data_IF_690898671270
#
_entry.id   IF_690898671270
#
_cell.length_a   1.000
_cell.length_b   1.000
_cell.length_c   1.000
_cell.angle_alpha   90.00
_cell.angle_beta   90.00
_cell.angle_gamma   90.00
#
_symmetry.space_group_name_H-M   'P 1'
#
loop_
_entity.id
_entity.type
_entity.pdbx_description
1 polymer ?
#
# COMPACT_ATOMS: atom_id res chain seq x y z
N UNK A 1 30.05 -6.70 10.51
CA UNK A 1 29.81 -6.92 9.22
C UNK A 1 30.37 -5.35 8.34
N UNK A 2 30.70 -5.98 6.82
CA UNK A 2 30.85 -5.09 6.35
C UNK A 2 30.01 -3.97 5.44
N UNK A 3 30.22 -2.62 6.08
CA UNK A 3 29.22 -1.42 4.99
C UNK A 3 28.49 -2.54 3.71
N UNK A 4 29.72 -2.63 2.77
CA UNK A 4 29.09 -3.13 1.71
C UNK A 4 27.79 -4.14 1.71
N UNK A 5 28.03 -5.29 2.53
CA UNK A 5 27.05 -6.34 2.90
C UNK A 5 25.79 -5.66 3.34
N UNK A 6 26.03 -4.61 4.50
CA UNK A 6 24.68 -4.10 5.09
C UNK A 6 23.68 -3.16 4.05
N UNK A 7 24.48 -2.33 2.90
CA UNK A 7 24.23 -1.90 1.98
C UNK A 7 23.79 -2.81 0.50
N UNK A 8 23.99 -3.38 0.50
CA UNK A 8 22.98 -4.47 -0.75
C UNK A 8 21.78 -5.50 0.01
N UNK A 9 22.15 -5.47 1.83
CA UNK A 9 21.68 -6.24 2.15
C UNK A 9 19.83 -5.56 2.11
N UNK A 10 20.03 -3.85 2.47
CA UNK A 10 19.11 -2.99 2.05
C UNK A 10 17.92 -3.18 1.14
N UNK A 11 19.05 -3.33 -0.27
CA UNK A 11 18.62 -2.81 -1.69
C UNK A 11 17.81 -4.15 -1.69
N UNK A 12 18.40 -5.53 -0.90
CA UNK A 12 17.50 -6.61 -1.72
C UNK A 12 15.83 -6.84 -0.99
N UNK A 13 16.14 -6.25 0.40
CA UNK A 13 14.96 -5.98 1.84
C UNK A 13 14.29 -5.00 0.75
N UNK A 14 14.34 -3.68 0.28
CA UNK A 14 13.70 -3.29 -0.58
C UNK A 14 13.00 -3.84 -1.86
N UNK A 15 13.83 -4.52 -2.64
CA UNK A 15 13.33 -4.98 -3.75
C UNK A 15 12.26 -5.92 -2.99
N UNK A 16 12.75 -6.91 -2.14
CA UNK A 16 11.34 -7.76 -1.72
C UNK A 16 9.91 -6.78 -1.62
N UNK A 17 9.83 -6.00 -0.72
CA UNK A 17 8.78 -5.10 -0.27
C UNK A 17 8.24 -4.67 -1.56
N UNK A 18 9.10 -3.51 -2.53
CA UNK A 18 7.94 -3.76 -3.92
C UNK A 18 7.44 -4.56 -4.32
N UNK A 19 8.27 -5.78 -4.48
CA UNK A 19 7.18 -6.86 -5.43
C UNK A 19 6.54 -7.56 -4.36
N UNK A 20 6.43 -7.37 -2.88
CA UNK A 20 5.15 -7.77 -1.81
C UNK A 20 3.86 -6.49 -2.05
N UNK A 21 4.35 -5.32 -2.41
CA UNK A 21 2.97 -4.13 -2.72
C UNK A 21 2.51 -4.57 -3.86
N UNK A 22 3.48 -5.27 -4.95
CA UNK A 22 2.76 -5.24 -6.10
C UNK A 22 1.85 -6.53 -6.26
N UNK A 23 2.91 -7.10 -5.54
CA UNK A 23 1.50 -9.09 -5.37
C UNK A 23 0.67 -9.00 -4.26
N UNK A 24 0.11 -7.68 -3.83
CA UNK A 24 -0.82 -7.81 -2.81
C UNK A 24 -1.68 -6.98 -3.27
N UNK A 25 -0.79 -5.74 -4.47
CA UNK A 25 -2.53 -5.09 -5.07
C UNK A 25 -2.62 -6.07 -6.15
N UNK A 26 -2.15 -6.91 -6.53
CA UNK A 26 -2.72 -8.26 -7.67
C UNK A 26 -3.34 -8.31 -6.79
N UNK A 27 -3.18 -9.63 -5.71
CA UNK A 27 -4.34 -9.99 -5.17
C UNK A 27 -5.63 -9.56 -4.77
N UNK A 28 -5.47 -8.29 -4.56
CA UNK A 28 -6.74 -7.36 -4.32
C UNK A 28 -7.40 -7.43 -5.47
N UNK A 29 -6.67 -7.28 -6.72
CA UNK A 29 -7.77 -6.53 -8.25
C UNK A 29 -7.76 -7.81 -9.23
N UNK A 30 -7.11 -9.24 -9.03
CA UNK A 30 -7.20 -10.21 -9.87
C UNK A 30 -8.88 -10.66 -9.49
N UNK A 31 -9.30 -10.70 -8.73
CA UNK A 31 -10.50 -11.40 -8.67
C UNK A 31 -11.53 -10.49 -9.63
N UNK A 32 -11.24 -9.39 -9.36
CA UNK A 32 -11.91 -8.28 -10.19
C UNK A 32 -11.85 -8.24 -11.86
N UNK A 33 -10.58 -8.71 -11.79
CA UNK A 33 -10.29 -8.92 -13.43
C UNK A 33 -10.44 -10.47 -14.43
N UNK A 34 -10.43 -10.98 -13.27
CA UNK A 34 -11.20 -12.57 -13.71
C UNK A 34 -12.60 -12.58 -14.07
N UNK A 35 -13.23 -12.39 -12.69
CA UNK A 35 -15.18 -12.19 -12.80
C UNK A 35 -15.46 -10.96 -12.79
N UNK A 36 -15.75 -10.56 -13.85
CA UNK A 36 -15.87 -9.36 -14.21
C UNK A 36 -17.31 -8.20 -12.90
N UNK A 37 -18.03 -9.50 -12.70
CA UNK A 37 -19.34 -9.42 -12.02
C UNK A 37 -20.48 -8.97 -13.54
N UNK A 38 -21.86 -9.24 -13.06
CA UNK A 38 -23.23 -8.93 -13.56
C UNK A 38 -23.67 -7.87 -13.00
N UNK A 39 -24.48 -6.94 -13.11
CA UNK A 39 -24.99 -6.19 -12.86
C UNK A 39 -25.82 -6.09 -11.77
N UNK A 40 -26.81 -7.50 -12.15
CA UNK A 40 -27.43 -8.40 -11.11
C UNK A 40 -27.81 -8.11 -9.99
N UNK A 41 -25.98 -7.61 -9.52
CA UNK A 41 -26.05 -7.71 -7.53
C UNK A 41 -25.56 -6.33 -7.65
N UNK A 42 -26.13 -5.18 -7.93
CA UNK A 42 -25.88 -3.44 -7.61
C UNK A 42 -25.06 -3.70 -6.20
N UNK A 43 -25.16 -3.90 -5.20
CA UNK A 43 -24.47 -4.10 -3.95
C UNK A 43 -22.43 -4.47 -4.05
N UNK A 44 -22.55 -5.52 -4.68
CA UNK A 44 -20.90 -5.85 -4.89
C UNK A 44 -20.50 -5.37 -6.63
N UNK A 45 -21.38 -5.00 -7.22
CA UNK A 45 -20.43 -4.41 -8.48
C UNK A 45 -20.43 -2.61 -8.29
N UNK A 46 -21.50 -1.96 -7.28
CA UNK A 46 -20.86 -0.71 -6.12
C UNK A 46 -19.61 -0.62 -5.67
N UNK A 47 -19.21 -1.43 -4.56
CA UNK A 47 -18.40 -1.38 -3.58
C UNK A 47 -17.16 -2.11 -4.67
N UNK A 48 -17.12 -2.67 -5.51
CA UNK A 48 -15.69 -2.80 -6.69
C UNK A 48 -15.66 -1.78 -7.29
N UNK A 49 -16.00 -0.45 -7.84
CA UNK A 49 -15.77 -0.01 -8.83
C UNK A 49 -15.64 1.42 -7.82
N UNK A 50 -16.28 1.66 -6.64
CA UNK A 50 -15.27 2.33 -5.82
C UNK A 50 -14.07 1.69 -5.04
N UNK A 51 -13.68 0.81 -4.98
CA UNK A 51 -12.35 0.37 -4.73
C UNK A 51 -11.26 0.58 -5.97
N UNK A 52 -11.93 0.39 -7.31
CA UNK A 52 -10.84 0.56 -8.37
C UNK A 52 -10.93 2.05 -8.45
N UNK A 53 -11.63 3.08 -8.42
CA UNK A 53 -11.69 3.88 -8.67
C UNK A 53 -11.07 4.36 -7.24
N UNK A 54 -10.66 4.47 -5.96
CA UNK A 54 -10.18 5.03 -5.07
C UNK A 54 -8.58 4.60 -5.56
N UNK A 55 -8.38 3.39 -5.73
CA UNK A 55 -6.53 2.62 -5.94
C UNK A 55 -6.40 3.49 -7.27
N UNK A 56 -6.97 3.91 -8.43
CA UNK A 56 -6.53 4.63 -9.78
C UNK A 56 -6.50 5.85 -9.34
N UNK A 57 -7.19 6.59 -8.31
CA UNK A 57 -6.82 8.31 -8.48
C UNK A 57 -5.67 8.38 -7.38
N UNK A 58 -5.38 6.56 -6.50
CA UNK A 58 -4.22 7.20 -5.71
C UNK A 58 -3.22 7.43 -6.62
N UNK A 59 -3.03 5.44 -7.14
CA UNK A 59 -1.91 5.51 -8.27
C UNK A 59 -1.70 7.20 -9.29
N UNK A 60 -3.12 7.32 -9.44
CA UNK A 60 -2.16 8.43 -10.15
C UNK A 60 -1.69 9.71 -9.70
N UNK A 61 -2.65 9.74 -8.82
CA UNK A 61 -1.45 11.37 -7.86
C UNK A 61 0.01 10.67 -7.87
N UNK A 62 0.16 9.10 -7.36
CA UNK A 62 1.42 8.70 -7.01
C UNK A 62 2.20 8.80 -8.09
N UNK A 63 1.91 9.10 -9.61
CA UNK A 63 2.21 9.32 -11.06
C UNK A 63 2.64 10.96 -10.81
N UNK A 64 1.64 11.65 -10.72
CA UNK A 64 2.05 13.06 -10.15
C UNK A 64 2.82 13.47 -9.71
N UNK A 65 2.99 12.79 -8.48
CA UNK A 65 4.28 13.21 -7.75
C UNK A 65 5.42 11.97 -8.17
N UNK A 66 6.55 13.22 -7.19
CA UNK A 66 7.95 12.13 -8.21
C UNK A 66 8.14 10.88 -7.96
N UNK A 67 8.64 10.00 -8.93
CA UNK A 67 9.18 8.57 -9.52
C UNK A 67 9.61 8.30 -8.14
N UNK A 68 10.60 8.94 -7.21
CA UNK A 68 11.49 8.22 -6.01
C UNK A 68 10.59 8.22 -4.86
N UNK A 69 9.13 8.55 -4.57
CA UNK A 69 8.08 7.95 -3.50
C UNK A 69 7.33 6.85 -4.13
N UNK A 70 7.53 6.07 -4.55
CA UNK A 70 7.10 4.53 -5.21
C UNK A 70 6.75 3.32 -4.08
N UNK A 71 7.78 3.66 -3.29
CA UNK A 71 7.71 3.15 -1.71
C UNK A 71 6.81 3.77 -1.23
N UNK A 72 6.29 4.94 -0.91
CA UNK A 72 5.36 5.55 -0.22
C UNK A 72 4.27 5.81 -0.45
N UNK A 73 3.80 5.49 -1.63
CA UNK A 73 2.81 5.50 -1.89
C UNK A 73 2.20 3.98 -2.47
N UNK A 74 2.92 3.35 -2.78
CA UNK A 74 3.15 1.85 -2.43
C UNK A 74 2.37 1.49 -1.49
N UNK A 75 2.73 1.71 -0.49
CA UNK A 75 2.65 1.71 0.84
C UNK A 75 1.03 2.29 1.17
N UNK A 76 0.71 3.07 0.98
CA UNK A 76 -1.11 4.00 0.82
C UNK A 76 -1.40 2.96 0.41
N UNK A 77 -1.27 2.73 -1.24
CA UNK A 77 -2.06 2.14 -1.95
C UNK A 77 -2.24 0.20 -1.09
N UNK A 78 -1.48 -0.07 -0.53
CA UNK A 78 -1.71 -1.41 0.38
C UNK A 78 -2.68 -1.07 1.69
N UNK A 79 -2.03 -0.25 2.07
CA UNK A 79 -3.24 0.51 2.99
C UNK A 79 -4.75 -0.17 2.58
N UNK A 80 -4.97 1.12 1.29
CA UNK A 80 -6.24 0.91 1.45
C UNK A 80 -6.96 -0.63 0.90
N UNK A 81 -5.85 -1.41 -0.09
CA UNK A 81 -6.51 -2.42 -0.45
C UNK A 81 -6.41 -3.49 0.75
N UNK A 82 -5.56 -3.46 1.87
CA UNK A 82 -6.00 -3.84 3.24
C UNK A 82 -7.16 -3.67 3.93
N UNK A 83 -7.51 -2.13 3.93
CA UNK A 83 -8.84 -1.84 4.59
C UNK A 83 -10.05 -2.55 3.81
N UNK A 84 -9.75 -2.09 2.60
CA UNK A 84 -11.22 -3.14 1.96
C UNK A 84 -10.97 -4.18 2.05
N UNK A 85 -9.90 -5.35 1.99
CA UNK A 85 -10.43 -6.71 1.84
C UNK A 85 -10.63 -6.93 3.33
N UNK A 86 -10.26 -6.63 4.50
CA UNK A 86 -10.33 -6.81 5.89
C UNK A 86 -12.00 -5.98 5.90
N UNK A 87 -12.51 -4.98 5.55
CA UNK A 87 -13.68 -4.86 5.76
C UNK A 87 -15.17 -6.15 4.19
N UNK A 88 -14.46 -6.49 3.12
CA UNK A 88 -15.20 -7.35 2.63
C UNK A 88 -14.73 -8.78 3.52
N UNK A 89 -13.46 -9.01 4.34
CA UNK A 89 -13.54 -10.82 5.20
C UNK A 89 -14.61 -10.07 6.29
N UNK A 90 -14.93 -9.03 6.46
CA UNK A 90 -15.80 -8.79 7.70
C UNK A 90 -17.43 -9.01 7.39
N UNK A 91 -17.71 -8.81 5.99
CA UNK A 91 -18.60 -8.77 5.67
C UNK A 91 -19.27 -10.55 5.01
N UNK A 92 -18.42 -11.21 4.81
CA UNK A 92 -18.36 -13.09 4.27
C UNK A 92 -17.57 -13.53 5.15
N UNK A 93 -18.50 -14.48 6.31
CA UNK A 93 -18.29 -15.35 7.00
C UNK A 93 -16.85 -16.19 6.13
N UNK A 94 -17.13 -16.80 5.13
CA UNK A 94 -16.29 -17.56 4.55
C UNK A 94 -14.93 -17.44 4.55
N UNK A 95 -14.22 -16.11 4.73
CA UNK A 95 -13.35 -15.05 4.60
C UNK A 95 -12.45 -14.92 6.41
N UNK A 96 -12.74 -15.26 6.90
CA UNK A 96 -12.84 -14.94 8.70
C UNK A 96 -11.13 -15.46 8.93
N UNK A 97 -11.00 -16.49 8.39
CA UNK A 97 -9.85 -16.83 8.24
C UNK A 97 -8.67 -15.71 7.68
N UNK A 98 -8.53 -15.01 7.22
CA UNK A 98 -7.85 -14.11 6.15
C UNK A 98 -7.82 -12.74 7.05
N UNK A 99 -8.36 -12.64 8.15
CA UNK A 99 -9.02 -11.27 8.94
C UNK A 99 -7.14 -11.31 9.34
N UNK A 100 -7.05 -12.07 10.17
CA UNK A 100 -5.46 -11.69 10.76
C UNK A 100 -4.72 -11.31 9.51
N UNK A 101 -4.47 -12.09 8.82
CA UNK A 101 -3.82 -11.73 7.10
C UNK A 101 -3.87 -10.05 6.83
N UNK A 102 -4.99 -9.38 7.11
CA UNK A 102 -5.15 -7.80 6.18
C UNK A 102 -5.14 -7.24 7.44
N UNK A 103 -5.63 -7.41 8.88
CA UNK A 103 -4.79 -6.73 10.17
C UNK A 103 -3.20 -6.62 9.79
N UNK A 104 -2.39 -7.51 9.76
CA UNK A 104 -1.15 -7.80 9.89
C UNK A 104 -0.76 -6.34 8.47
N UNK A 105 -1.46 -7.17 7.49
CA UNK A 105 -0.65 -5.97 6.81
C UNK A 105 -1.00 -4.59 6.50
N UNK A 106 -2.36 -4.48 7.23
CA UNK A 106 -2.85 -3.22 7.80
C UNK A 106 -1.48 -2.24 8.59
N UNK A 107 -1.43 -2.84 9.26
CA UNK A 107 -0.41 -2.42 10.87
C UNK A 107 1.01 -2.06 10.27
N UNK A 108 1.55 -3.00 8.97
CA UNK A 108 2.86 -2.79 8.35
C UNK A 108 2.56 -1.90 7.47
N UNK A 109 1.37 -1.53 6.90
CA UNK A 109 1.03 -0.74 5.91
C UNK A 109 1.29 1.03 6.55
N UNK A 110 0.61 1.13 7.41
CA UNK A 110 0.56 1.98 8.65
C UNK A 110 2.14 2.42 9.38
N UNK A 111 2.54 1.28 9.99
CA UNK A 111 4.12 1.14 10.12
C UNK A 111 4.89 2.17 9.38
N UNK A 112 4.94 1.92 7.95
CA UNK A 112 6.38 2.11 7.05
C UNK A 112 5.98 3.58 6.34
N UNK A 113 4.20 3.76 6.60
CA UNK A 113 3.98 5.05 6.12
C UNK A 113 4.34 6.47 7.15
N UNK A 114 4.24 5.98 8.94
CA UNK A 114 4.17 6.75 9.45
C UNK A 114 5.80 6.92 9.94
N UNK A 115 6.35 5.73 9.85
CA UNK A 115 8.33 6.27 9.80
C UNK A 115 8.62 7.09 8.90
N UNK A 116 8.12 6.79 7.35
CA UNK A 116 8.60 7.90 6.32
C UNK A 116 8.28 9.19 6.76
N UNK A 117 7.12 9.24 6.78
CA UNK A 117 6.55 10.70 7.56
C UNK A 117 7.60 11.42 8.21
N UNK A 118 8.12 10.64 8.89
CA UNK A 118 8.79 11.14 10.53
C UNK A 118 9.94 11.45 9.77
N UNK A 119 10.49 10.70 8.79
CA UNK A 119 12.06 11.05 8.50
C UNK A 119 12.32 12.00 7.58
N UNK A 120 11.03 12.36 6.85
CA UNK A 120 11.21 13.40 6.03
C UNK A 120 10.63 14.69 6.45
N UNK A 121 9.79 14.45 8.07
CA UNK A 121 9.81 15.83 8.37
C UNK A 121 10.88 16.41 9.39
N UNK A 122 11.72 15.14 9.80
CA UNK A 122 13.56 15.54 10.51
C UNK A 122 14.38 16.07 9.78
N UNK A 123 14.16 15.60 8.33
CA UNK A 123 14.74 15.91 7.53
C UNK A 123 14.67 17.56 6.60
N UNK A 124 13.44 17.92 6.35
CA UNK A 124 13.06 19.51 6.32
C UNK A 124 13.44 20.56 7.50
N UNK A 125 13.18 19.99 8.72
CA UNK A 125 13.57 20.51 9.71
C UNK A 125 15.46 20.46 9.97
N UNK A 126 16.06 19.78 9.89
CA UNK A 126 17.58 20.27 9.72
C UNK A 126 18.12 21.17 8.53
N UNK A 127 17.54 21.15 7.32
CA UNK A 127 17.69 21.95 5.98
C UNK A 127 17.34 23.27 6.76
N UNK A 128 16.25 23.66 7.18
CA UNK A 128 15.63 24.99 7.53
C UNK A 128 16.74 25.23 8.83
N UNK A 129 17.07 24.56 9.48
CA UNK A 129 18.49 24.99 10.66
C UNK A 129 19.43 25.38 9.95
N UNK A 130 19.99 24.78 8.55
CA UNK A 130 20.96 25.15 7.96
C UNK A 130 21.30 26.17 7.00
N UNK A 131 19.65 26.49 6.93
CA UNK A 131 19.24 27.86 6.34
C UNK A 131 19.24 29.25 7.20
N UNK A 132 19.39 28.67 8.29
CA UNK A 132 19.33 30.06 9.52
C UNK A 132 20.70 30.18 10.28
N UNK A 133 21.70 29.40 10.07
CA UNK A 133 23.10 29.75 10.05
C UNK A 133 24.17 29.98 8.83
#
# INVERSE_FOLDING_TARGET
>A
MSDKWKNQFNKFVTLLLRLSVVAYLLYTLLPYVIDPGSENSFGSWAVRWILIILLGVIAMLSFALRRTDLMRYGFFLVLIAAAFNLFMALLHPEKWNLILLHVYVLATAIYFISRDIRIETSKTHKRRKKEEN
#
